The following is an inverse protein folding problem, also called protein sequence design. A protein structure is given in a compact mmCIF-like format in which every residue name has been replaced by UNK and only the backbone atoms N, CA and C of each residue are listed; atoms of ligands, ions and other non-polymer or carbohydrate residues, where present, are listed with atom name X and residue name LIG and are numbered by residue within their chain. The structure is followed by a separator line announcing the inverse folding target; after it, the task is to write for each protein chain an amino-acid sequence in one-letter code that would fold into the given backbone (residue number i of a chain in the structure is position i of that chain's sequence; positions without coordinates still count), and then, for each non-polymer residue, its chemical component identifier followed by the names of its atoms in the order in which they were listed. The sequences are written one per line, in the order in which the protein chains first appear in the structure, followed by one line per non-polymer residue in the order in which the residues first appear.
data_IF_061317930966
#
_entry.id   IF_061317930966
#
_cell.length_a   1.000
_cell.length_b   1.000
_cell.length_c   1.000
_cell.angle_alpha   90.00
_cell.angle_beta   90.00
_cell.angle_gamma   90.00
#
_symmetry.space_group_name_H-M   'P 1'
#
loop_
_entity.id
_entity.type
_entity.pdbx_description
1 polymer ?
#
# COMPACT_ATOMS: atom_id res chain seq x y z
N UNK A 1 18.70 -102.45 18.07
CA UNK A 1 17.92 -103.57 18.37
C UNK A 1 18.00 -103.11 19.86
N UNK A 2 17.58 -104.18 20.85
CA UNK A 2 18.26 -104.13 22.51
C UNK A 2 19.28 -104.55 22.66
N UNK A 3 20.35 -104.23 23.18
CA UNK A 3 21.79 -104.84 23.53
C UNK A 3 21.62 -106.12 24.38
N UNK A 4 22.46 -106.99 23.67
CA UNK A 4 22.58 -108.03 24.10
C UNK A 4 23.68 -108.66 24.66
N UNK A 5 23.59 -108.88 26.17
CA UNK A 5 24.11 -109.17 27.35
C UNK A 5 24.56 -110.56 27.30
N UNK A 6 25.97 -110.91 27.78
CA UNK A 6 26.77 -112.51 27.41
C UNK A 6 25.70 -112.30 29.20
N UNK A 7 25.86 -113.71 28.94
CA UNK A 7 25.09 -114.40 30.08
C UNK A 7 26.50 -115.05 30.64
N UNK A 8 27.23 -115.07 32.12
CA UNK A 8 28.85 -115.11 32.50
C UNK A 8 28.50 -116.25 33.35
N UNK A 9 27.49 -117.09 33.96
CA UNK A 9 27.29 -118.02 34.49
C UNK A 9 26.68 -116.83 35.93
N UNK A 10 26.04 -118.46 37.63
CA UNK A 10 26.27 -118.09 38.36
C UNK A 10 27.13 -118.10 39.14
N UNK A 11 28.14 -118.39 39.06
CA UNK A 11 29.36 -118.57 39.70
C UNK A 11 30.66 -119.47 38.39
N UNK A 12 32.02 -119.38 38.80
CA UNK A 12 33.28 -119.21 38.08
C UNK A 12 32.60 -121.14 37.43
N UNK A 13 32.72 -121.29 36.42
CA UNK A 13 32.79 -122.92 35.98
C UNK A 13 31.66 -123.53 35.89
N UNK A 14 30.50 -123.18 36.67
CA UNK A 14 29.23 -123.89 37.19
C UNK A 14 28.39 -123.94 35.17
N UNK A 15 29.09 -123.64 34.43
CA UNK A 15 28.57 -124.32 32.93
C UNK A 15 27.02 -123.97 32.91
N UNK A 16 26.59 -122.70 33.41
CA UNK A 16 25.04 -122.50 33.13
C UNK A 16 24.95 -120.61 32.75
N UNK A 17 26.35 -120.16 32.21
CA UNK A 17 26.77 -118.97 31.27
C UNK A 17 26.50 -119.20 29.72
N UNK A 18 26.72 -118.57 29.05
CA UNK A 18 26.62 -118.37 27.67
C UNK A 18 27.79 -119.46 27.06
N UNK A 19 27.57 -120.42 26.15
CA UNK A 19 28.62 -121.29 25.08
C UNK A 19 29.22 -120.12 24.56
N UNK A 20 30.62 -120.24 24.79
CA UNK A 20 31.99 -119.33 23.84
C UNK A 20 31.15 -118.54 22.44
N UNK A 21 30.70 -119.50 21.57
CA UNK A 21 29.65 -119.18 20.53
C UNK A 21 28.64 -118.51 20.69
N UNK A 22 27.92 -118.07 21.33
CA UNK A 22 26.74 -117.93 21.53
C UNK A 22 26.94 -116.57 22.28
N UNK A 23 28.17 -116.25 23.23
CA UNK A 23 28.57 -115.09 23.53
C UNK A 23 29.27 -114.24 22.55
N UNK A 24 29.69 -114.75 21.53
CA UNK A 24 30.88 -113.82 20.41
C UNK A 24 29.33 -113.78 19.47
N UNK A 25 28.44 -114.44 19.34
CA UNK A 25 27.28 -114.36 18.31
C UNK A 25 26.74 -113.03 18.65
N UNK A 26 26.94 -112.79 20.04
CA UNK A 26 25.77 -111.24 20.89
C UNK A 26 27.01 -110.46 20.78
N UNK A 27 27.67 -110.77 20.78
CA UNK A 27 29.34 -109.91 20.37
C UNK A 27 29.41 -108.99 19.39
N UNK A 28 29.30 -109.54 18.00
CA UNK A 28 29.04 -109.62 16.55
C UNK A 28 27.84 -108.32 16.18
N UNK A 29 26.44 -109.38 16.87
CA UNK A 29 25.21 -108.59 16.85
C UNK A 29 24.79 -107.08 17.40
N UNK A 30 25.73 -107.06 18.36
CA UNK A 30 26.12 -105.60 18.71
C UNK A 30 26.69 -104.98 18.18
N UNK A 31 28.00 -104.85 17.56
CA UNK A 31 29.43 -104.62 17.14
C UNK A 31 28.27 -104.26 15.45
N UNK A 32 27.60 -105.44 15.29
CA UNK A 32 27.18 -104.96 14.01
C UNK A 32 25.50 -104.01 13.79
N UNK A 33 25.40 -103.74 15.29
CA UNK A 33 24.54 -102.20 15.23
C UNK A 33 24.90 -101.33 15.79
N UNK A 34 26.21 -100.87 16.20
CA UNK A 34 27.15 -100.20 16.35
C UNK A 34 27.50 -99.52 14.57
N UNK A 35 28.02 -99.96 14.23
CA UNK A 35 28.43 -100.15 12.82
C UNK A 35 27.44 -99.99 11.85
N UNK A 36 26.33 -100.50 11.97
CA UNK A 36 24.84 -100.26 10.88
C UNK A 36 24.53 -98.95 11.52
N UNK A 37 24.85 -97.87 12.35
CA UNK A 37 24.28 -96.60 12.56
C UNK A 37 25.38 -95.10 12.65
N UNK A 38 26.90 -95.51 11.90
CA UNK A 38 28.14 -95.19 11.43
C UNK A 38 28.29 -95.53 10.36
N UNK A 39 28.01 -94.89 9.42
CA UNK A 39 29.01 -95.12 8.60
C UNK A 39 30.32 -94.89 8.06
N UNK A 40 31.02 -94.77 8.83
CA UNK A 40 32.75 -94.02 8.91
C UNK A 40 32.78 -92.37 9.34
N UNK A 41 31.34 -91.51 9.02
CA UNK A 41 31.23 -90.84 9.52
C UNK A 41 30.44 -90.49 10.74
N UNK A 42 30.32 -90.01 11.92
CA UNK A 42 28.94 -89.59 13.26
C UNK A 42 28.43 -89.12 12.21
N UNK A 43 27.77 -89.20 11.47
CA UNK A 43 26.25 -88.63 10.80
C UNK A 43 25.19 -88.78 12.19
N UNK A 44 25.21 -88.21 12.61
CA UNK A 44 24.06 -87.73 13.91
C UNK A 44 22.62 -87.84 12.95
N UNK A 45 22.09 -88.64 12.68
CA UNK A 45 20.96 -88.58 11.87
C UNK A 45 19.77 -88.67 12.85
N UNK A 46 19.50 -88.22 14.04
CA UNK A 46 18.72 -87.90 15.30
C UNK A 46 19.19 -86.70 15.63
N UNK A 47 18.20 -86.06 16.79
CA UNK A 47 18.60 -85.08 17.61
C UNK A 47 19.99 -85.27 18.58
N UNK A 48 20.81 -84.31 18.35
CA UNK A 48 22.11 -84.53 19.17
C UNK A 48 20.93 -84.13 21.11
N UNK A 49 21.31 -84.95 21.57
CA UNK A 49 21.18 -84.57 22.96
C UNK A 49 22.14 -83.88 24.27
N UNK A 50 21.71 -82.68 24.86
CA UNK A 50 23.03 -82.54 25.18
C UNK A 50 23.47 -80.96 24.72
N UNK A 51 24.39 -80.53 24.96
CA UNK A 51 25.43 -79.04 25.04
C UNK A 51 26.49 -79.80 23.70
N UNK A 52 26.99 -79.26 22.75
CA UNK A 52 28.03 -79.29 21.36
C UNK A 52 29.14 -78.33 21.92
N UNK A 53 30.54 -78.80 21.52
CA UNK A 53 31.48 -77.93 22.20
C UNK A 53 32.44 -77.87 20.83
N UNK A 54 33.50 -77.28 20.73
CA UNK A 54 34.08 -76.61 19.81
C UNK A 54 35.44 -78.01 20.11
N UNK A 55 36.65 -77.45 19.21
CA UNK A 55 37.79 -78.55 19.23
C UNK A 55 38.44 -77.62 20.80
N UNK A 56 38.35 -75.87 20.91
CA UNK A 56 38.88 -75.20 22.16
C UNK A 56 37.71 -75.96 23.77
N UNK A 57 37.03 -76.47 23.23
CA UNK A 57 36.16 -76.72 24.57
C UNK A 57 34.99 -75.33 24.50
N UNK A 58 34.97 -74.76 23.84
CA UNK A 58 33.76 -73.62 23.66
C UNK A 58 32.65 -74.29 23.91
N UNK A 59 31.57 -74.04 23.98
CA UNK A 59 30.05 -74.37 24.53
C UNK A 59 30.07 -73.62 22.74
N UNK A 60 29.23 -74.03 21.86
CA UNK A 60 28.96 -73.67 20.69
C UNK A 60 27.15 -74.21 20.92
N UNK A 61 26.78 -74.89 20.91
CA UNK A 61 25.15 -74.97 21.48
C UNK A 61 25.05 -75.62 22.94
N UNK A 62 24.26 -74.74 23.63
CA UNK A 62 24.14 -75.21 25.34
C UNK A 62 22.67 -75.71 25.24
N UNK A 63 22.90 -77.18 25.27
CA UNK A 63 21.44 -78.28 25.25
C UNK A 63 21.10 -78.12 26.42
N UNK A 64 21.53 -77.33 28.03
CA UNK A 64 20.63 -77.24 29.09
C UNK A 64 19.84 -76.19 29.12
N UNK A 65 20.70 -74.82 28.07
CA UNK A 65 20.02 -73.17 28.34
C UNK A 65 19.24 -73.44 27.31
N UNK A 66 19.28 -74.41 26.00
CA UNK A 66 18.54 -74.02 24.70
C UNK A 66 19.22 -72.70 24.05
N UNK A 67 20.33 -72.37 24.03
CA UNK A 67 20.77 -71.58 23.38
C UNK A 67 21.75 -72.05 22.51
N UNK A 68 22.50 -71.17 21.13
CA UNK A 68 23.34 -71.45 20.55
C UNK A 68 23.82 -70.11 21.42
N UNK A 69 25.51 -70.31 21.26
CA UNK A 69 26.27 -69.84 21.61
C UNK A 69 27.14 -68.79 19.81
N UNK A 70 26.92 -67.42 20.08
CA UNK A 70 27.47 -67.02 18.77
C UNK A 70 28.46 -66.54 19.14
N UNK A 71 29.81 -66.74 19.62
CA UNK A 71 31.48 -66.35 19.97
C UNK A 71 31.89 -65.98 18.63
N UNK A 72 31.43 -65.89 17.29
CA UNK A 72 32.22 -66.05 16.21
C UNK A 72 31.27 -65.00 15.33
N UNK A 73 31.52 -65.66 13.88
CA UNK A 73 30.66 -64.76 13.03
C UNK A 73 29.54 -65.78 12.14
N UNK A 74 28.25 -64.85 12.20
CA UNK A 74 27.61 -65.64 11.38
C UNK A 74 27.51 -65.55 9.36
N UNK A 75 28.01 -67.44 9.19
CA UNK A 75 27.55 -66.80 7.76
C UNK A 75 26.26 -66.90 7.25
N UNK A 76 25.96 -65.69 7.00
CA UNK A 76 24.66 -65.56 5.85
C UNK A 76 23.93 -64.64 6.60
N UNK A 77 22.56 -64.30 6.30
CA UNK A 77 21.11 -63.65 6.72
C UNK A 77 21.06 -64.81 8.17
N UNK A 78 20.39 -63.51 9.31
CA UNK A 78 19.78 -63.81 10.47
C UNK A 78 17.74 -63.59 9.83
N UNK A 79 17.03 -64.37 9.48
CA UNK A 79 15.90 -64.49 9.10
C UNK A 79 14.86 -64.95 10.05
N UNK A 80 14.22 -64.61 10.70
CA UNK A 80 12.93 -64.91 11.52
C UNK A 80 12.48 -66.19 11.06
N UNK A 81 12.04 -67.08 11.99
CA UNK A 81 10.94 -68.39 11.19
C UNK A 81 9.37 -67.92 10.91
N UNK A 82 9.02 -66.91 11.79
CA UNK A 82 7.75 -66.22 12.05
C UNK A 82 8.09 -64.51 11.89
N UNK A 83 7.24 -63.96 11.06
CA UNK A 83 6.86 -62.43 10.74
C UNK A 83 6.04 -61.91 11.79
N UNK A 84 7.53 -60.93 12.19
CA UNK A 84 7.43 -59.49 13.33
C UNK A 84 7.07 -60.64 14.50
N UNK A 85 7.35 -62.23 14.92
CA UNK A 85 7.69 -62.27 16.22
C UNK A 85 8.91 -62.12 17.36
N UNK A 86 10.05 -61.91 16.66
CA UNK A 86 11.29 -61.86 17.60
C UNK A 86 11.72 -60.63 17.27
N UNK A 87 12.22 -59.95 18.35
CA UNK A 87 13.46 -59.13 18.81
C UNK A 87 14.72 -59.31 18.44
N UNK A 88 15.77 -58.70 17.89
CA UNK A 88 16.93 -58.76 18.17
C UNK A 88 17.64 -57.72 19.34
N UNK A 89 17.94 -58.88 20.11
CA UNK A 89 18.22 -58.16 21.49
C UNK A 89 17.17 -57.82 22.28
N UNK A 90 17.44 -57.24 24.11
CA UNK A 90 16.71 -56.41 24.61
C UNK A 90 16.65 -55.50 25.18
N UNK A 91 16.12 -54.96 26.56
CA UNK A 91 16.04 -53.80 27.10
C UNK A 91 17.57 -53.87 27.78
N UNK A 92 17.97 -55.30 27.94
CA UNK A 92 19.34 -55.35 29.04
C UNK A 92 20.12 -56.21 28.21
N UNK A 93 19.86 -56.50 27.41
CA UNK A 93 20.78 -57.33 26.42
C UNK A 93 20.60 -57.03 24.96
N UNK A 94 21.44 -55.27 24.80
CA UNK A 94 21.56 -54.73 23.38
C UNK A 94 23.17 -55.24 23.26
N UNK A 95 23.09 -54.94 21.88
CA UNK A 95 24.19 -54.57 20.90
C UNK A 95 24.87 -53.70 21.28
N UNK A 96 26.25 -53.24 21.52
CA UNK A 96 27.07 -52.29 22.10
C UNK A 96 26.72 -51.16 20.20
N UNK A 97 27.26 -51.65 19.52
CA UNK A 97 27.25 -51.07 17.98
C UNK A 97 26.51 -51.94 16.51
N UNK A 98 26.21 -51.25 15.95
CA UNK A 98 25.74 -51.97 14.65
C UNK A 98 26.30 -51.45 12.93
N UNK A 99 27.06 -51.84 12.64
CA UNK A 99 27.74 -51.70 11.49
C UNK A 99 27.25 -52.17 10.53
N UNK A 100 27.07 -51.32 9.64
CA UNK A 100 26.04 -52.21 8.33
C UNK A 100 27.34 -51.13 6.98
N UNK A 101 27.39 -52.10 6.39
CA UNK A 101 28.02 -51.70 4.95
C UNK A 101 26.95 -51.42 3.85
N UNK A 102 25.27 -52.05 4.08
CA UNK A 102 24.68 -51.07 3.50
C UNK A 102 23.68 -49.87 3.75
N UNK A 103 23.56 -49.05 2.94
CA UNK A 103 22.71 -47.94 3.10
C UNK A 103 21.86 -47.52 4.11
N UNK A 104 20.38 -48.77 3.90
CA UNK A 104 19.33 -48.52 4.84
C UNK A 104 19.04 -49.42 5.59
N UNK A 105 18.23 -49.27 6.84
CA UNK A 105 17.66 -49.49 7.59
C UNK A 105 16.07 -49.61 7.66
N UNK A 106 15.42 -50.98 7.74
CA UNK A 106 14.33 -50.94 7.72
C UNK A 106 13.38 -50.71 8.96
N UNK A 107 12.44 -50.26 9.47
CA UNK A 107 11.26 -49.71 10.70
C UNK A 107 10.28 -49.66 10.43
N UNK A 108 9.60 -50.58 9.78
CA UNK A 108 8.18 -51.07 9.58
C UNK A 108 8.17 -50.83 7.66
N UNK A 109 7.06 -50.09 7.84
CA UNK A 109 7.26 -49.00 6.16
C UNK A 109 8.13 -48.14 6.09
N UNK A 110 8.63 -47.69 7.02
CA UNK A 110 9.97 -46.26 7.34
C UNK A 110 11.11 -47.14 6.63
N UNK A 111 12.05 -46.44 6.38
CA UNK A 111 13.23 -46.72 6.19
C UNK A 111 14.34 -45.53 6.55
N UNK A 112 15.24 -45.85 7.24
CA UNK A 112 16.31 -44.93 7.88
C UNK A 112 17.58 -44.90 6.60
N UNK A 113 18.12 -44.19 6.35
CA UNK A 113 18.75 -44.26 4.71
C UNK A 113 20.17 -42.63 4.85
N UNK A 114 21.20 -43.67 4.05
CA UNK A 114 22.45 -42.96 3.93
C UNK A 114 22.05 -42.51 2.57
N UNK A 115 22.22 -41.19 2.23
CA UNK A 115 22.56 -41.15 0.31
C UNK A 115 23.70 -40.70 0.07
N UNK A 116 23.84 -40.78 -1.17
CA UNK A 116 25.08 -40.76 -2.03
C UNK A 116 26.24 -39.60 -1.50
N UNK A 117 25.47 -38.86 -0.38
CA UNK A 117 26.39 -37.51 -0.29
C UNK A 117 26.52 -37.92 1.43
N UNK A 118 26.24 -38.64 1.55
CA UNK A 118 26.06 -39.11 3.43
C UNK A 118 25.05 -38.35 4.23
N UNK A 119 24.46 -37.92 3.80
CA UNK A 119 23.06 -37.23 4.47
C UNK A 119 22.14 -38.48 5.08
N UNK A 120 21.98 -38.14 5.87
CA UNK A 120 21.12 -38.92 6.69
C UNK A 120 19.49 -38.79 6.16
N UNK A 121 18.64 -39.66 5.68
CA UNK A 121 17.52 -39.36 5.31
C UNK A 121 16.47 -40.27 6.19
N UNK A 122 14.89 -39.37 6.67
CA UNK A 122 14.14 -40.45 7.31
C UNK A 122 12.98 -40.57 5.52
N UNK A 123 12.53 -41.56 5.49
CA UNK A 123 11.40 -41.81 3.86
C UNK A 123 10.40 -40.96 4.75
N UNK A 124 10.01 -41.12 5.85
CA UNK A 124 8.52 -40.01 6.02
C UNK A 124 9.46 -38.36 6.51
N UNK A 125 10.00 -38.54 6.20
CA UNK A 125 10.17 -36.67 6.80
C UNK A 125 10.46 -36.89 8.39
N UNK A 126 10.77 -35.78 8.90
CA UNK A 126 11.68 -35.70 10.78
C UNK A 126 10.17 -35.70 11.10
N UNK A 127 9.80 -36.02 11.91
CA UNK A 127 8.69 -35.83 12.98
C UNK A 127 9.17 -35.98 14.06
N UNK A 128 9.21 -34.78 15.12
CA UNK A 128 9.48 -34.45 16.54
C UNK A 128 8.88 -33.57 16.97
N UNK A 129 8.88 -34.24 18.10
CA UNK A 129 7.93 -32.94 19.43
C UNK A 129 8.62 -31.78 20.03
N UNK A 130 10.07 -32.00 20.37
CA UNK A 130 11.29 -31.17 20.35
C UNK A 130 11.65 -30.38 18.94
N UNK A 131 11.99 -28.62 19.13
CA UNK A 131 12.41 -28.32 18.49
C UNK A 131 13.64 -28.81 17.97
N UNK A 132 13.16 -27.96 16.47
CA UNK A 132 14.57 -28.88 15.64
C UNK A 132 15.49 -27.62 14.99
N UNK A 133 16.94 -27.81 15.85
CA UNK A 133 17.88 -27.17 15.98
C UNK A 133 18.91 -27.74 14.80
N UNK A 134 19.36 -26.18 14.10
CA UNK A 134 20.86 -26.32 13.26
C UNK A 134 22.04 -26.91 14.28
N UNK A 135 23.22 -27.05 13.63
CA UNK A 135 24.52 -27.44 14.30
C UNK A 135 25.31 -26.23 15.12
N UNK A 136 24.75 -25.07 15.03
CA UNK A 136 24.88 -24.11 15.87
C UNK A 136 23.85 -23.89 16.71
N UNK A 137 23.14 -24.46 17.23
CA UNK A 137 21.92 -24.40 18.15
C UNK A 137 21.34 -23.23 17.40
N UNK A 138 20.91 -23.24 16.58
CA UNK A 138 20.00 -22.01 15.76
C UNK A 138 18.36 -22.96 15.61
N UNK A 139 17.32 -22.71 16.38
CA UNK A 139 16.18 -23.04 16.32
C UNK A 139 15.77 -22.97 14.38
N UNK A 140 15.47 -24.40 13.72
CA UNK A 140 15.08 -24.04 12.42
C UNK A 140 13.87 -24.39 12.18
N UNK A 141 13.44 -25.48 13.37
CA UNK A 141 11.83 -25.34 13.60
C UNK A 141 11.26 -25.70 14.74
N UNK A 142 10.68 -23.89 15.29
CA UNK A 142 9.59 -24.54 16.43
C UNK A 142 8.35 -25.26 16.62
N UNK A 143 8.86 -26.51 16.99
CA UNK A 143 7.46 -27.50 17.00
C UNK A 143 6.61 -27.04 18.24
N UNK A 144 6.35 -26.37 18.98
CA UNK A 144 6.09 -26.14 20.12
C UNK A 144 4.76 -25.07 20.13
N UNK A 145 5.59 -24.10 18.71
CA UNK A 145 4.63 -22.98 18.43
C UNK A 145 4.30 -23.48 16.76
N UNK A 146 4.51 -24.24 16.19
CA UNK A 146 4.28 -24.62 15.16
C UNK A 146 4.69 -23.64 14.10
N UNK A 147 5.83 -23.48 14.15
CA UNK A 147 6.41 -21.81 13.15
C UNK A 147 7.87 -22.05 12.78
N UNK A 148 8.33 -21.90 11.99
CA UNK A 148 9.75 -21.75 11.48
C UNK A 148 10.30 -20.06 11.77
N UNK A 149 11.50 -20.13 13.01
CA UNK A 149 11.41 -18.71 12.93
C UNK A 149 12.25 -17.95 11.97
N UNK A 150 11.98 -16.74 11.45
CA UNK A 150 12.15 -15.90 10.48
C UNK A 150 13.51 -15.83 9.86
N UNK A 151 14.26 -15.58 11.18
CA UNK A 151 15.99 -15.51 10.99
C UNK A 151 16.52 -16.83 10.29
N UNK A 152 16.02 -17.82 10.09
CA UNK A 152 16.23 -18.78 9.38
C UNK A 152 15.54 -19.04 8.02
N UNK A 153 15.15 -18.35 7.42
CA UNK A 153 13.81 -17.69 6.17
C UNK A 153 15.76 -17.60 5.50
N UNK A 154 16.23 -17.52 4.29
CA UNK A 154 16.80 -17.39 2.97
C UNK A 154 15.77 -16.73 2.18
N UNK A 155 16.21 -15.46 1.76
CA UNK A 155 15.51 -14.26 1.21
C UNK A 155 14.36 -13.79 2.13
N UNK A 156 14.69 -13.66 2.96
CA UNK A 156 13.61 -13.15 4.42
C UNK A 156 12.43 -12.53 4.39
N UNK A 157 11.18 -12.46 3.64
CA UNK A 157 10.58 -11.90 3.21
C UNK A 157 10.20 -10.78 4.53
N UNK A 158 10.18 -9.54 3.28
CA UNK A 158 10.56 -8.30 4.03
C UNK A 158 8.87 -7.95 4.39
N UNK A 159 8.59 -7.53 5.64
CA UNK A 159 7.70 -7.25 6.73
C UNK A 159 7.18 -5.63 5.94
N UNK A 160 6.84 -5.42 4.50
CA UNK A 160 6.51 -3.99 5.03
C UNK A 160 6.19 -3.13 5.82
N UNK A 161 7.21 -2.14 6.33
CA UNK A 161 7.23 -1.56 7.57
C UNK A 161 7.10 -0.21 6.95
N UNK A 162 7.07 0.34 6.35
CA UNK A 162 6.63 1.79 5.28
C UNK A 162 5.79 1.61 4.25
N UNK A 163 4.68 3.04 4.24
CA UNK A 163 4.20 3.38 2.68
C UNK A 163 5.28 2.88 1.98
N UNK A 164 6.14 3.12 1.88
CA UNK A 164 6.97 2.92 0.38
C UNK A 164 7.61 1.35 0.18
N UNK A 165 7.35 0.46 1.25
CA UNK A 165 7.43 -0.96 1.08
C UNK A 165 6.45 -1.71 0.40
N UNK A 166 5.07 -0.39 0.30
CA UNK A 166 3.76 -1.02 -0.06
C UNK A 166 4.04 -0.67 -2.01
N UNK A 167 3.43 -1.55 -2.63
CA UNK A 167 2.98 -1.39 -3.86
C UNK A 167 1.79 -0.75 -3.94
N UNK A 168 1.75 0.43 -4.19
CA UNK A 168 0.80 1.28 -4.24
C UNK A 168 -0.69 0.83 -5.07
N UNK A 169 -0.93 0.24 -6.12
CA UNK A 169 -1.73 -0.42 -7.17
C UNK A 169 -2.92 0.68 -7.38
N UNK A 170 -3.97 0.80 -6.81
CA UNK A 170 -4.89 1.61 -7.22
C UNK A 170 -5.19 2.73 -6.30
N UNK A 171 -4.31 2.41 -4.89
CA UNK A 171 -4.23 3.33 -3.99
C UNK A 171 -3.63 4.29 -4.23
N UNK A 172 -3.39 5.58 -4.28
CA UNK A 172 -2.93 6.43 -4.02
C UNK A 172 -2.02 7.43 -2.88
N UNK A 173 -0.78 7.10 -2.16
CA UNK A 173 -0.71 7.40 -0.95
C UNK A 173 -0.11 8.69 -1.24
N UNK A 174 -0.23 9.54 -0.41
CA UNK A 174 0.00 11.09 0.14
C UNK A 174 1.78 11.04 -0.23
N UNK A 175 2.11 12.29 -1.23
CA UNK A 175 3.66 12.76 -0.83
C UNK A 175 2.79 13.97 -1.02
N UNK A 176 4.33 14.89 -0.71
CA UNK A 176 3.99 16.79 -0.71
C UNK A 176 3.73 16.78 -2.02
N UNK A 177 4.92 15.90 -3.28
CA UNK A 177 4.75 16.07 -4.92
C UNK A 177 3.33 16.43 -5.13
N UNK A 178 2.60 14.74 -4.82
CA UNK A 178 1.18 14.71 -5.45
C UNK A 178 -0.20 15.67 -4.82
N UNK A 179 0.29 16.05 -3.33
CA UNK A 179 -0.69 16.88 -3.14
C UNK A 179 -0.19 18.78 -4.04
N UNK A 180 1.58 18.77 -3.99
CA UNK A 180 1.43 20.04 -4.49
C UNK A 180 0.62 20.20 -6.09
N UNK A 181 0.83 19.16 -6.71
CA UNK A 181 0.79 19.00 -8.04
C UNK A 181 -0.91 18.98 -8.53
N UNK A 182 -1.49 18.50 -7.25
CA UNK A 182 -3.06 19.13 -7.20
C UNK A 182 -3.64 20.42 -6.72
N UNK A 183 -2.73 20.87 -6.30
CA UNK A 183 -3.01 22.49 -6.03
C UNK A 183 -2.43 23.26 -7.02
N UNK A 184 -1.11 22.82 -7.72
CA UNK A 184 -0.85 23.50 -9.28
C UNK A 184 -1.91 23.38 -10.21
N UNK A 185 -2.40 22.11 -10.61
CA UNK A 185 -3.63 21.97 -11.30
C UNK A 185 -4.63 22.70 -11.06
N UNK A 186 -5.23 22.80 -9.85
CA UNK A 186 -6.34 23.48 -9.61
C UNK A 186 -6.18 25.28 -9.99
N UNK A 187 -6.91 25.70 -9.92
CA UNK A 187 -7.77 27.39 -10.31
C UNK A 187 -8.90 27.96 -9.54
N UNK A 188 -8.82 29.03 -9.27
CA UNK A 188 -10.33 29.47 -8.95
C UNK A 188 -11.46 29.34 -9.12
N UNK A 189 -11.13 28.29 -10.48
CA UNK A 189 -12.85 28.15 -11.08
C UNK A 189 -13.09 26.64 -10.38
N UNK A 190 -12.13 25.69 -10.21
CA UNK A 190 -12.08 24.46 -8.78
C UNK A 190 -12.66 24.81 -7.56
N UNK A 191 -12.31 25.68 -7.31
CA UNK A 191 -13.19 26.11 -5.84
C UNK A 191 -13.91 26.93 -5.67
N UNK A 192 -15.02 26.32 -4.86
CA UNK A 192 -16.08 26.82 -4.39
C UNK A 192 -16.03 27.85 -3.60
N UNK A 193 -16.90 29.57 -4.13
CA UNK A 193 -16.67 30.18 -3.78
C UNK A 193 -17.44 30.83 -2.06
N UNK A 194 -17.85 30.31 -1.95
CA UNK A 194 -18.82 30.28 -0.76
C UNK A 194 -18.97 31.67 -0.62
N UNK A 195 -18.25 32.60 0.77
CA UNK A 195 -18.82 33.93 0.95
C UNK A 195 -17.42 34.84 0.52
N UNK A 196 -16.51 34.06 -0.47
CA UNK A 196 -15.76 34.60 -1.12
C UNK A 196 -16.37 34.93 -2.65
N UNK A 197 -15.82 36.17 -3.64
CA UNK A 197 -16.49 35.92 -3.85
C UNK A 197 -15.78 36.67 -5.58
N UNK A 198 -14.92 35.87 -6.00
CA UNK A 198 -13.82 36.00 -6.72
C UNK A 198 -13.88 36.57 -8.59
N UNK A 199 -12.93 37.89 -8.69
CA UNK A 199 -13.02 38.89 -9.79
C UNK A 199 -13.60 37.78 -10.93
N UNK A 200 -14.81 38.53 -11.35
CA UNK A 200 -15.24 38.45 -12.71
C UNK A 200 -15.52 39.66 -13.43
N UNK A 201 -15.73 39.93 -14.61
CA UNK A 201 -15.65 40.87 -15.31
C UNK A 201 -16.75 41.45 -15.40
N UNK A 202 -18.26 40.16 -15.50
CA UNK A 202 -19.05 40.25 -15.51
C UNK A 202 -19.49 40.90 -13.83
N UNK A 203 -18.94 40.74 -12.21
CA UNK A 203 -19.52 41.18 -11.28
C UNK A 203 -18.90 42.35 -11.10
N UNK A 204 -17.57 42.95 -11.78
CA UNK A 204 -17.53 44.24 -11.66
C UNK A 204 -18.37 44.75 -12.82
N UNK A 205 -18.56 44.73 -14.00
CA UNK A 205 -19.79 45.57 -15.00
C UNK A 205 -21.07 45.51 -13.89
N UNK A 206 -21.61 44.55 -13.43
CA UNK A 206 -22.78 44.94 -12.85
C UNK A 206 -22.50 45.88 -11.68
N UNK A 207 -21.44 45.67 -11.10
CA UNK A 207 -21.40 47.02 -10.12
C UNK A 207 -20.41 48.42 -10.24
N UNK A 208 -20.56 48.63 -11.67
CA UNK A 208 -19.94 49.77 -12.35
C UNK A 208 -21.16 50.41 -13.30
N UNK A 209 -21.55 49.71 -13.98
CA UNK A 209 -22.62 50.10 -14.97
C UNK A 209 -23.85 50.33 -14.83
N UNK A 210 -24.11 50.93 -13.31
CA UNK A 210 -25.16 51.37 -12.60
C UNK A 210 -25.09 52.18 -11.40
N UNK A 211 -24.53 53.37 -11.45
CA UNK A 211 -24.19 54.19 -10.67
C UNK A 211 -25.72 54.34 -9.63
N UNK A 212 -25.71 53.97 -8.84
CA UNK A 212 -26.96 53.99 -7.49
C UNK A 212 -26.30 54.77 -6.68
N UNK A 213 -25.73 55.60 -6.67
CA UNK A 213 -25.46 56.68 -5.64
C UNK A 213 -24.77 57.97 -5.91
N UNK A 214 -23.91 59.09 -5.43
CA UNK A 214 -23.17 59.93 -5.59
C UNK A 214 -21.80 59.64 -6.33
N UNK A 215 -22.05 60.35 -7.57
CA UNK A 215 -20.16 60.51 -8.08
C UNK A 215 -19.47 61.43 -6.90
N UNK A 216 -18.98 61.20 -6.27
CA UNK A 216 -17.83 62.12 -5.33
C UNK A 216 -16.38 62.07 -6.02
N UNK A 217 -15.45 62.93 -6.27
CA UNK A 217 -14.38 62.22 -6.55
C UNK A 217 -14.02 62.81 -5.25
N UNK A 218 -12.28 61.54 -5.10
CA UNK A 218 -11.77 61.42 -4.06
C UNK A 218 -10.48 62.49 -3.35
N UNK A 219 -10.66 63.75 -4.76
CA UNK A 219 -9.19 64.74 -4.27
C UNK A 219 -10.47 65.74 -5.53
N UNK A 220 -10.13 66.79 -4.32
CA UNK A 220 -11.13 68.04 -4.87
C UNK A 220 -10.06 68.27 -6.45
N UNK A 221 -10.72 69.05 -7.48
CA UNK A 221 -10.47 69.79 -8.67
C UNK A 221 -9.40 68.42 -9.36
N UNK A 222 -9.63 67.66 -9.54
CA UNK A 222 -8.78 66.57 -9.22
C UNK A 222 -8.85 65.64 -10.87
N UNK A 223 -10.08 65.32 -11.19
CA UNK A 223 -11.09 64.81 -12.03
C UNK A 223 -11.43 65.06 -13.03
N UNK A 224 -11.63 64.68 -14.09
CA UNK A 224 -12.80 65.09 -15.08
C UNK A 224 -14.10 64.53 -15.43
N UNK A 225 -15.05 64.87 -15.40
CA UNK A 225 -16.49 63.82 -16.12
C UNK A 225 -16.15 63.57 -17.44
N UNK A 226 -15.36 62.82 -17.94
CA UNK A 226 -15.32 62.31 -19.15
C UNK A 226 -13.71 62.89 -20.12
N UNK A 227 -14.02 63.03 -20.72
CA UNK A 227 -12.93 63.32 -21.25
C UNK A 227 -12.77 64.30 -23.10
N UNK A 228 -12.37 64.77 -24.02
CA UNK A 228 -12.35 65.01 -25.36
C UNK A 228 -12.61 64.08 -26.39
N UNK A 229 -12.30 62.97 -25.93
CA UNK A 229 -12.72 61.62 -26.93
C UNK A 229 -13.78 60.97 -26.42
N UNK A 230 -14.00 60.80 -24.99
CA UNK A 230 -15.06 60.31 -24.14
C UNK A 230 -15.76 61.37 -23.41
N UNK A 231 -16.97 61.65 -24.64
CA UNK A 231 -18.06 62.39 -23.84
C UNK A 231 -18.85 61.85 -23.46
N UNK A 232 -19.70 62.42 -22.47
CA UNK A 232 -21.06 61.92 -22.24
C UNK A 232 -21.62 62.73 -23.57
N UNK A 233 -23.02 62.18 -24.46
CA UNK A 233 -23.76 62.26 -25.50
C UNK A 233 -24.87 63.31 -25.10
N UNK A 234 -25.13 62.99 -23.68
CA UNK A 234 -26.19 64.10 -22.91
C UNK A 234 -26.44 63.70 -21.18
N UNK A 235 -26.55 65.09 -20.90
CA UNK A 235 -26.72 65.42 -19.38
C UNK A 235 -28.34 65.09 -18.89
N UNK A 236 -28.81 64.67 -18.68
CA UNK A 236 -29.90 64.59 -18.29
C UNK A 236 -30.55 64.56 -16.35
N UNK A 237 -30.45 65.86 -15.56
CA UNK A 237 -30.66 66.46 -14.62
C UNK A 237 -31.71 66.57 -14.30
N UNK A 238 -32.30 65.81 -13.27
CA UNK A 238 -33.85 66.86 -12.45
C UNK A 238 -33.49 67.36 -11.77
N UNK A 239 -32.60 67.86 -11.25
CA UNK A 239 -32.30 69.04 -10.29
C UNK A 239 -32.12 70.61 -10.81
N UNK A 240 -32.46 71.50 -10.36
CA UNK A 240 -32.51 73.10 -10.74
C UNK A 240 -31.09 73.58 -11.11
N UNK A 241 -29.94 73.14 -11.09
CA UNK A 241 -29.11 73.87 -11.18
C UNK A 241 -27.59 73.11 -11.21
N UNK A 242 -26.29 73.63 -12.05
CA UNK A 242 -25.27 73.41 -12.18
C UNK A 242 -24.02 74.23 -11.65
N UNK A 243 -23.28 73.44 -11.00
CA UNK A 243 -21.99 74.29 -10.45
C UNK A 243 -20.95 74.60 -11.39
N UNK A 244 -20.28 75.49 -11.79
CA UNK A 244 -19.33 75.77 -12.74
C UNK A 244 -18.34 77.19 -11.74
N UNK A 245 -17.28 76.40 -10.89
CA UNK A 245 -16.24 76.84 -9.81
C UNK A 245 -17.16 77.82 -8.59
N UNK A 246 -17.27 78.90 -8.82
CA UNK A 246 -17.94 80.10 -7.65
C UNK A 246 -18.98 80.61 -8.42
N UNK A 247 -19.92 79.72 -9.55
CA UNK A 247 -20.61 80.05 -10.32
C UNK A 247 -22.16 78.95 -10.44
N UNK A 248 -23.30 79.40 -10.64
CA UNK A 248 -23.98 78.33 -10.58
C UNK A 248 -25.03 78.74 -11.89
N UNK A 249 -25.41 77.81 -12.78
CA UNK A 249 -26.15 77.81 -13.89
C UNK A 249 -27.89 77.43 -13.09
N UNK A 250 -28.55 78.14 -13.23
CA UNK A 250 -29.99 77.23 -12.73
C UNK A 250 -30.99 77.88 -13.83
N UNK A 251 -32.79 76.64 -13.42
CA UNK A 251 -33.59 77.00 -14.12
C UNK A 251 -34.51 77.75 -13.12
N UNK A 252 -35.48 78.84 -13.63
CA UNK A 252 -35.95 79.58 -12.97
C UNK A 252 -37.58 78.87 -13.11
N UNK A 253 -38.69 79.03 -12.37
CA UNK A 253 -40.05 78.73 -12.47
C UNK A 253 -40.63 78.84 -13.56
N UNK A 254 -39.70 79.43 -14.37
CA UNK A 254 -40.83 79.45 -16.16
C UNK A 254 -39.86 78.53 -16.87
N UNK A 255 -38.95 78.22 -16.81
CA UNK A 255 -37.61 77.28 -17.37
C UNK A 255 -36.87 77.89 -18.59
N UNK A 256 -36.46 79.69 -17.80
CA UNK A 256 -35.66 80.28 -18.35
C UNK A 256 -33.96 79.82 -17.25
N UNK A 257 -33.09 80.22 -18.52
CA UNK A 257 -31.46 80.38 -17.33
C UNK A 257 -31.59 81.21 -17.28
N UNK A 258 -30.82 81.17 -15.47
CA UNK A 258 -30.65 82.24 -14.83
C UNK A 258 -29.23 81.68 -14.19
N UNK A 259 -28.10 82.74 -14.06
CA UNK A 259 -27.16 83.14 -13.58
C UNK A 259 -26.73 83.45 -12.08
N UNK A 260 -26.41 82.64 -10.78
CA UNK A 260 -25.80 83.44 -10.02
C UNK A 260 -24.98 84.78 -9.57
N UNK A 261 -24.03 84.98 -11.32
CA UNK A 261 -23.40 85.86 -11.28
C UNK A 261 -24.01 86.88 -12.34
N UNK A 262 -23.89 88.31 -11.93
CA UNK A 262 -24.10 88.66 -13.65
C UNK A 262 -23.28 88.50 -14.85
N UNK A 263 -24.67 88.45 -16.00
CA UNK A 263 -23.95 87.79 -17.10
C UNK A 263 -23.19 88.81 -17.42
N UNK A 264 -21.75 88.49 -17.48
CA UNK A 264 -20.73 89.19 -18.52
C UNK A 264 -20.97 88.72 -20.21
N UNK A 265 -22.44 89.60 -20.80
CA UNK A 265 -22.81 89.17 -21.74
C UNK A 265 -21.79 89.55 -23.09
N UNK A 266 -21.58 89.20 -23.73
CA UNK A 266 -21.05 89.54 -24.87
C UNK A 266 -22.01 90.38 -25.34
N UNK A 267 -21.75 91.48 -25.67
CA UNK A 267 -23.01 92.42 -26.32
C UNK A 267 -24.11 91.67 -26.63
N UNK A 268 -25.29 91.94 -25.75
CA UNK A 268 -26.28 91.06 -26.54
C UNK A 268 -26.89 91.41 -27.56
N UNK A 269 -26.86 90.56 -28.84
CA UNK A 269 -26.81 90.96 -29.94
C UNK A 269 -28.35 90.64 -30.27
N UNK A 270 -28.90 91.44 -31.42
CA UNK A 270 -29.91 91.60 -31.99
C UNK A 270 -29.80 90.26 -33.24
N UNK A 271 -30.93 89.19 -33.78
CA UNK A 271 -30.75 88.31 -34.94
C UNK A 271 -29.67 88.60 -36.15
N UNK A 272 -29.73 90.19 -36.19
CA UNK A 272 -28.68 90.49 -36.92
C UNK A 272 -27.27 90.62 -36.40
N UNK A 273 -26.77 90.82 -35.45
CA UNK A 273 -25.68 90.58 -34.82
C UNK A 273 -25.13 92.20 -34.40
N UNK A 274 -26.81 93.35 -34.15
CA UNK A 274 -26.62 94.87 -33.84
C UNK A 274 -26.60 94.19 -32.26
N UNK A 275 -25.68 95.17 -31.43
CA UNK A 275 -25.49 95.06 -30.20
C UNK A 275 -26.40 96.16 -29.83
N UNK A 276 -27.54 95.34 -29.44
CA UNK A 276 -29.10 96.01 -28.58
C UNK A 276 -28.47 96.54 -27.25
N UNK A 277 -27.80 95.93 -26.37
CA UNK A 277 -27.18 96.53 -25.12
C UNK A 277 -25.48 96.43 -24.84
N UNK A 278 -24.92 97.45 -24.88
CA UNK A 278 -23.60 97.49 -24.81
C UNK A 278 -23.51 97.35 -23.17
N UNK A 279 -23.34 95.94 -22.58
CA UNK A 279 -23.10 95.58 -21.23
C UNK A 279 -22.08 96.07 -20.88
N UNK A 280 -20.86 96.44 -21.64
CA UNK A 280 -19.52 97.14 -21.07
C UNK A 280 -19.37 98.46 -20.67
N UNK A 281 -20.00 99.18 -21.49
CA UNK A 281 -20.23 100.50 -21.08
C UNK A 281 -22.01 100.47 -20.53
N UNK A 282 -22.13 99.70 -20.53
CA UNK A 282 -23.82 100.14 -19.87
C UNK A 282 -24.80 100.68 -20.15
N UNK A 283 -24.50 101.28 -22.17
CA UNK A 283 -25.35 102.46 -22.97
C UNK A 283 -25.80 101.37 -23.90
N UNK A 284 -26.93 101.84 -24.03
CA UNK A 284 -27.71 101.68 -25.26
C UNK A 284 -27.29 102.30 -26.83
N UNK A 285 -26.48 101.63 -27.50
CA UNK A 285 -25.69 102.38 -28.54
C UNK A 285 -26.69 103.19 -29.85
N UNK A 286 -26.08 104.22 -29.77
CA UNK A 286 -26.84 105.30 -30.72
C UNK A 286 -27.53 104.93 -32.03
N UNK A 287 -26.94 103.56 -32.90
CA UNK A 287 -27.00 103.47 -33.93
C UNK A 287 -28.08 101.69 -33.61
N UNK A 288 -28.58 101.68 -32.69
CA UNK A 288 -30.08 100.89 -32.29
C UNK A 288 -31.35 101.77 -32.52
N UNK A 289 -30.92 103.15 -31.69
CA UNK A 289 -32.34 103.87 -31.74
C UNK A 289 -32.35 104.57 -33.42
N UNK A 290 -33.01 104.15 -34.00
CA UNK A 290 -33.46 104.93 -35.29
C UNK A 290 -34.17 106.27 -35.19
N UNK A 291 -33.48 107.12 -35.12
CA UNK A 291 -34.44 108.63 -34.71
C UNK A 291 -34.83 109.49 -35.91
N UNK A 292 -34.44 108.87 -37.16
CA UNK A 292 -34.55 109.63 -38.65
C UNK A 292 -36.28 109.05 -38.69
N UNK A 293 -36.92 110.59 -39.45
CA UNK A 293 -38.37 110.72 -39.67
C UNK A 293 -39.04 111.13 -37.88
N UNK A 294 -38.69 111.13 -37.44
CA UNK A 294 -38.97 112.28 -35.95
C UNK A 294 -39.03 113.88 -36.50
N UNK A 295 -40.16 114.17 -36.52
CA UNK A 295 -40.44 115.74 -36.90
C UNK A 295 -39.03 116.78 -35.99
N UNK A 296 -38.46 117.63 -36.54
CA UNK A 296 -37.75 118.70 -36.14
C UNK A 296 -38.36 119.93 -35.42
N UNK A 297 -39.53 120.20 -34.84
CA UNK A 297 -40.37 120.90 -34.53
C UNK A 297 -41.44 120.14 -33.61
N UNK A 298 -41.66 120.43 -32.70
CA UNK A 298 -43.26 119.81 -31.73
C UNK A 298 -44.57 119.95 -32.73
N UNK A 299 -44.64 118.67 -32.89
CA UNK A 299 -45.99 118.54 -33.66
C UNK A 299 -46.95 118.77 -32.66
N UNK A 300 -47.35 118.97 -32.02
CA UNK A 300 -48.09 120.03 -30.88
C UNK A 300 -49.37 118.46 -30.76
N UNK A 301 -48.92 117.26 -30.81
CA UNK A 301 -49.75 116.33 -30.09
C UNK A 301 -49.16 115.68 -29.10
N UNK A 302 -49.66 115.78 -27.85
CA UNK A 302 -49.12 115.27 -26.45
C UNK A 302 -48.70 113.84 -27.02
N UNK A 303 -47.34 113.33 -26.22
CA UNK A 303 -47.12 111.81 -26.19
C UNK A 303 -46.44 111.63 -27.48
N UNK A 304 -46.28 112.47 -28.57
CA UNK A 304 -45.50 112.48 -29.97
C UNK A 304 -44.32 112.73 -29.64
N UNK A 305 -43.03 111.66 -30.13
CA UNK A 305 -41.27 112.18 -29.86
C UNK A 305 -41.31 113.20 -31.71
N UNK A 306 -39.88 114.37 -31.11
CA UNK A 306 -40.03 115.12 -31.77
C UNK A 306 -38.06 115.46 -31.41
N UNK A 307 -37.43 115.95 -32.29
CA UNK A 307 -35.97 116.68 -32.03
C UNK A 307 -35.79 117.69 -32.33
N UNK A 308 -35.33 118.51 -31.12
CA UNK A 308 -35.03 119.73 -31.11
C UNK A 308 -33.74 120.23 -30.88
N UNK A 309 -32.81 119.90 -32.15
CA UNK A 309 -31.36 119.88 -32.12
C UNK A 309 -30.69 118.76 -31.86
N UNK A 310 -29.76 118.46 -30.81
CA UNK A 310 -29.61 117.03 -30.91
C UNK A 310 -29.99 116.28 -29.74
N UNK A 311 -31.09 116.66 -28.85
CA UNK A 311 -32.14 116.35 -27.78
C UNK A 311 -33.79 115.51 -29.00
N UNK A 312 -33.70 114.63 -28.02
CA UNK A 312 -35.14 114.19 -28.36
C UNK A 312 -36.49 114.79 -27.30
N UNK A 313 -37.27 115.35 -27.72
CA UNK A 313 -38.59 115.84 -26.95
C UNK A 313 -39.95 115.19 -27.09
N UNK A 314 -40.51 115.03 -25.93
CA UNK A 314 -41.54 114.46 -26.13
C UNK A 314 -42.57 115.92 -26.16
N UNK A 315 -43.97 115.91 -27.23
CA UNK A 315 -44.21 117.00 -27.38
C UNK A 315 -45.48 117.01 -26.09
N UNK A 316 -45.51 118.07 -25.53
CA UNK A 316 -46.36 118.15 -23.86
C UNK A 316 -47.85 118.62 -24.48
#
# INVERSE_FOLDING_TARGET
MAQQNINIGTSANKGDGDPIRTAFTKVNANFTELFARHDGSIAHVTDIKGSVFGDDSTTLVDGLNSKINLDGTVKGNIIPDTNVAYDIGSSTHRFKDLYLSGNTIHLGTSTLKVDASGNFQLSGGLQSNNPIVGDDSTLLVDTANSTIPYSVLSGAPTIPSTTTDLSEGTNLYYTDARADARITAASTTDLSEGTNLYYTDARVTTKLGSVSSHIIPDTDVTYDLGSNSNRFKDLYLSGTTIHLGSSQLSVDANGNFAFSGGVKSQPVLGDDSTVLVDTANSEIPYAVINFDGLPTSDPGTPGQLWRNGNDVKISV
#
